data_IF_539179359540
#
_entry.id   IF_539179359540
#
_cell.length_a   1.000
_cell.length_b   1.000
_cell.length_c   1.000
_cell.angle_alpha   90.00
_cell.angle_beta   90.00
_cell.angle_gamma   90.00
#
_symmetry.space_group_name_H-M   'P 1'
#
loop_
_entity.id
_entity.type
_entity.pdbx_description
1 polymer ?
#
# COMPACT_ATOMS: atom_id res chain seq x y z
N UNK A 1 -11.66 20.65 -4.99
CA UNK A 1 -10.73 19.17 -3.35
C UNK A 1 -9.25 19.73 -4.92
N UNK A 2 -8.25 20.13 -4.02
CA UNK A 2 -6.84 20.04 -4.55
C UNK A 2 -6.58 18.66 -4.74
N UNK A 3 -6.94 17.76 -3.49
CA UNK A 3 -6.64 16.75 -3.41
C UNK A 3 -7.05 15.45 -4.48
N UNK A 4 -7.80 15.81 -5.38
CA UNK A 4 -8.34 14.84 -6.53
C UNK A 4 -7.85 15.25 -7.42
N UNK A 5 -7.29 16.48 -7.72
CA UNK A 5 -6.51 16.86 -9.13
C UNK A 5 -4.82 16.32 -9.22
N UNK A 6 -3.93 16.29 -7.92
CA UNK A 6 -3.22 15.40 -7.73
C UNK A 6 -3.17 14.30 -7.53
N UNK A 7 -4.12 13.59 -7.02
CA UNK A 7 -4.44 12.15 -7.29
C UNK A 7 -4.41 11.23 -8.43
N UNK A 8 -5.28 12.24 -9.35
CA UNK A 8 -5.36 11.73 -10.81
C UNK A 8 -4.05 11.77 -11.88
N UNK A 9 -3.31 12.99 -11.02
CA UNK A 9 -2.20 13.05 -11.91
C UNK A 9 -0.84 12.43 -11.70
N UNK A 10 -1.11 12.22 -10.24
CA UNK A 10 0.36 10.74 -9.89
C UNK A 10 -0.56 9.51 -10.64
N UNK A 11 -1.71 8.78 -10.34
CA UNK A 11 -1.87 7.99 -11.33
C UNK A 11 -1.65 7.60 -12.67
N UNK A 12 -1.78 9.39 -13.45
CA UNK A 12 -1.10 9.53 -14.92
C UNK A 12 0.33 9.46 -14.30
N UNK A 13 1.14 9.81 -13.64
CA UNK A 13 2.58 9.66 -13.72
C UNK A 13 2.91 8.14 -13.40
N UNK A 14 2.21 7.61 -12.19
CA UNK A 14 2.23 6.04 -12.42
C UNK A 14 2.42 5.37 -13.40
N UNK A 15 0.99 5.69 -14.58
CA UNK A 15 0.50 5.33 -15.89
C UNK A 15 1.78 5.32 -16.25
N UNK A 16 2.85 6.62 -16.47
CA UNK A 16 3.85 6.98 -17.40
C UNK A 16 4.96 6.12 -17.62
N UNK A 17 4.97 6.01 -16.01
CA UNK A 17 6.27 5.28 -15.39
C UNK A 17 6.38 3.58 -15.50
N UNK A 18 4.77 3.15 -15.64
CA UNK A 18 4.66 1.61 -15.95
C UNK A 18 4.31 1.11 -14.23
N UNK A 19 4.29 2.61 -13.36
CA UNK A 19 4.52 1.72 -11.90
C UNK A 19 2.49 1.32 -12.09
N UNK A 20 2.04 -0.01 -11.30
CA UNK A 20 1.02 -0.34 -10.88
C UNK A 20 0.37 0.14 -9.38
N UNK A 21 -0.78 0.75 -9.56
CA UNK A 21 -1.34 1.69 -9.03
C UNK A 21 -1.91 0.43 -7.90
N UNK A 22 -2.22 -0.16 -8.05
CA UNK A 22 -2.95 -1.28 -7.38
C UNK A 22 -2.10 -1.72 -6.50
N UNK A 23 -0.49 -1.99 -6.69
CA UNK A 23 0.51 -2.58 -6.20
C UNK A 23 0.40 -1.09 -4.75
N UNK A 24 0.31 -0.33 -5.30
CA UNK A 24 0.49 0.84 -4.02
C UNK A 24 -0.54 1.61 -2.98
N UNK A 25 -1.51 0.44 -3.27
CA UNK A 25 -2.53 0.71 -2.31
C UNK A 25 -3.66 1.49 -2.38
N UNK A 26 -3.72 1.69 -3.46
CA UNK A 26 -4.68 2.97 -4.03
C UNK A 26 -6.28 2.09 -4.01
N UNK A 27 -6.33 1.24 -4.26
CA UNK A 27 -7.94 0.22 -3.34
C UNK A 27 -7.52 -0.65 -2.65
N UNK A 28 -8.10 -0.03 -1.03
CA UNK A 28 -8.75 -0.57 0.15
C UNK A 28 -9.84 -0.61 -0.45
N UNK A 29 -10.60 -1.98 -0.13
CA UNK A 29 -11.92 -2.30 -0.41
C UNK A 29 -12.86 -1.93 -1.38
N UNK A 30 -12.77 -2.14 -3.41
CA UNK A 30 -14.01 -2.00 -3.56
C UNK A 30 -13.68 -3.35 -4.56
N UNK A 31 -13.87 -4.65 -4.08
CA UNK A 31 -14.73 -5.44 -4.65
C UNK A 31 -15.89 -6.43 -4.01
N UNK A 32 -16.77 -5.43 -3.68
CA UNK A 32 -18.14 -5.96 -3.24
C UNK A 32 -19.24 -5.55 -4.23
N UNK A 33 -19.38 -6.91 -4.69
CA UNK A 33 -21.07 -6.83 -5.22
C UNK A 33 -21.32 -8.62 -5.95
N UNK A 34 -22.23 -8.81 -5.47
CA UNK A 34 -22.62 -9.97 -6.36
C UNK A 34 -22.60 -11.61 -6.38
N UNK A 35 -22.93 -12.17 -5.19
CA UNK A 35 -23.30 -13.56 -4.87
C UNK A 35 -23.36 -14.17 -3.49
N UNK A 36 -24.77 -14.53 -3.58
CA UNK A 36 -25.78 -15.11 -2.68
C UNK A 36 -24.89 -16.51 -2.36
N UNK A 37 -25.48 -16.83 -1.40
CA UNK A 37 -25.36 -18.20 -0.41
C UNK A 37 -24.58 -19.14 -0.72
N UNK A 38 -23.05 -19.13 -0.60
CA UNK A 38 -22.12 -19.98 -0.08
C UNK A 38 -21.07 -19.33 0.66
N UNK A 39 -20.49 -20.27 1.68
CA UNK A 39 -19.49 -19.68 2.29
C UNK A 39 -18.29 -19.71 1.69
N UNK A 40 -18.07 -18.55 1.34
CA UNK A 40 -17.23 -18.58 0.50
C UNK A 40 -16.07 -17.78 1.32
N UNK A 41 -14.41 -18.45 1.00
CA UNK A 41 -13.66 -18.02 1.38
C UNK A 41 -13.28 -16.40 0.76
N UNK A 42 -12.76 -15.41 1.59
CA UNK A 42 -12.34 -14.10 1.02
C UNK A 42 -10.64 -14.22 0.85
N UNK A 43 -10.25 -13.21 0.46
CA UNK A 43 -8.50 -13.01 -0.05
C UNK A 43 -8.30 -11.46 0.57
N UNK A 44 -7.98 -11.23 1.68
CA UNK A 44 -7.53 -9.77 1.72
C UNK A 44 -5.93 -9.65 1.72
N UNK A 45 -5.27 -8.89 0.47
CA UNK A 45 -4.41 -8.36 0.69
C UNK A 45 -3.88 -7.11 1.21
N UNK A 46 -3.06 -6.99 2.05
CA UNK A 46 -2.68 -5.52 2.51
C UNK A 46 -1.41 -5.48 3.77
N UNK A 47 -1.14 -4.17 3.29
CA UNK A 47 0.64 -3.61 3.74
C UNK A 47 0.27 -3.65 5.48
N UNK A 48 1.45 -4.04 5.74
CA UNK A 48 1.20 -3.94 7.73
C UNK A 48 2.42 -3.22 8.11
N UNK A 49 2.12 -2.94 9.40
CA UNK A 49 3.39 -2.57 10.18
C UNK A 49 3.63 -3.45 11.52
N UNK A 50 5.14 -3.98 11.55
CA UNK A 50 4.90 -4.97 12.78
C UNK A 50 4.69 -4.62 13.85
N UNK A 51 4.42 -5.32 14.71
CA UNK A 51 3.13 -5.14 15.48
C UNK A 51 3.94 -4.10 16.97
N UNK A 52 5.85 -4.16 17.30
CA UNK A 52 6.38 -3.60 18.41
C UNK A 52 6.47 -2.18 17.47
N UNK A 53 6.02 -1.68 16.30
CA UNK A 53 6.08 -0.52 15.66
C UNK A 53 4.69 0.68 15.80
N UNK A 54 3.13 -0.40 15.97
CA UNK A 54 2.36 -0.32 15.82
C UNK A 54 1.98 1.46 16.46
N UNK A 55 2.59 1.12 18.07
CA UNK A 55 1.89 2.18 19.29
C UNK A 55 2.29 3.20 18.98
N UNK A 56 3.52 3.81 17.80
CA UNK A 56 4.22 4.71 17.67
C UNK A 56 3.74 5.03 16.22
N UNK A 57 3.42 4.53 15.12
CA UNK A 57 3.13 4.62 14.21
C UNK A 57 1.15 5.09 14.05
N UNK A 58 0.62 4.19 15.04
CA UNK A 58 -1.00 4.83 14.95
C UNK A 58 -0.88 6.30 15.64
N UNK A 59 0.11 7.03 16.04
CA UNK A 59 0.00 8.10 16.52
C UNK A 59 0.53 9.25 16.30
N UNK A 60 0.97 9.10 14.97
CA UNK A 60 1.30 10.54 14.81
C UNK A 60 0.89 10.74 13.05
N UNK A 61 1.55 11.64 12.28
CA UNK A 61 1.49 11.86 10.90
C UNK A 61 3.08 11.85 10.24
N UNK A 62 2.99 9.93 9.61
CA UNK A 62 4.56 10.43 9.07
C UNK A 62 4.92 11.26 7.69
N UNK A 63 5.49 10.69 6.89
CA UNK A 63 6.06 11.70 5.40
C UNK A 63 5.59 10.97 4.95
N UNK A 64 4.74 9.79 4.75
CA UNK A 64 3.72 9.05 3.85
C UNK A 64 2.46 9.54 3.88
N UNK A 65 2.12 9.78 5.11
CA UNK A 65 0.75 9.84 5.51
C UNK A 65 0.52 11.13 5.26
N UNK A 66 1.83 12.04 5.04
CA UNK A 66 1.97 13.46 5.53
C UNK A 66 1.32 14.05 3.71
N UNK A 67 2.61 12.56 2.60
CA UNK A 67 2.42 13.74 1.37
C UNK A 67 2.56 13.09 0.11
N UNK A 68 1.95 11.63 0.93
CA UNK A 68 1.91 10.17 -0.34
C UNK A 68 0.60 9.64 -0.15
N UNK A 69 0.43 9.80 1.09
CA UNK A 69 -1.13 8.81 0.95
C UNK A 69 -1.84 9.64 2.21
N UNK A 70 -2.41 10.56 2.10
CA UNK A 70 -3.17 11.46 2.85
C UNK A 70 -4.33 10.60 3.46
N UNK A 71 -4.58 10.34 5.43
CA UNK A 71 -5.27 9.45 6.04
C UNK A 71 -4.91 8.15 5.37
N UNK A 72 -3.79 7.82 5.07
CA UNK A 72 -3.75 6.02 5.25
C UNK A 72 -3.23 6.04 6.40
N UNK A 73 -3.53 4.06 6.76
CA UNK A 73 -3.42 3.90 7.84
C UNK A 73 -3.05 2.45 7.80
N UNK A 74 -1.72 1.68 8.01
CA UNK A 74 -1.46 0.52 7.73
C UNK A 74 -1.78 -0.06 9.06
N UNK A 75 -2.45 -1.47 9.61
CA UNK A 75 -2.89 -1.87 10.74
C UNK A 75 -1.19 -2.78 11.02
N UNK A 76 -1.60 -3.41 12.17
CA UNK A 76 -0.45 -4.22 12.83
C UNK A 76 -0.76 -5.53 12.38
N UNK A 77 -0.18 -6.79 12.10
CA UNK A 77 -1.03 -7.96 11.92
C UNK A 77 -2.36 -8.49 13.27
N UNK A 78 -1.87 -8.11 14.27
CA UNK A 78 -2.61 -8.42 15.43
C UNK A 78 -3.64 -7.20 15.50
N UNK A 79 -4.02 -5.81 14.93
CA UNK A 79 -4.60 -4.88 15.13
C UNK A 79 -5.48 -5.41 13.66
N UNK A 80 -4.95 -6.15 12.69
CA UNK A 80 -5.50 -6.43 11.65
C UNK A 80 -6.70 -7.52 11.96
N UNK A 81 -6.33 -8.50 13.08
CA UNK A 81 -6.65 -9.51 13.27
C UNK A 81 -7.83 -9.81 14.35
N UNK A 82 -7.53 -8.18 14.91
CA UNK A 82 -8.69 -7.93 15.94
C UNK A 82 -10.41 -7.17 15.08
N UNK A 83 -9.60 -6.60 13.81
CA UNK A 83 -10.88 -6.10 13.02
C UNK A 83 -11.70 -7.17 12.33
N UNK A 84 -10.62 -8.10 12.38
CA UNK A 84 -11.29 -9.62 11.24
C UNK A 84 -12.08 -10.06 12.32
N UNK A 85 -11.68 -10.53 13.36
CA UNK A 85 -12.59 -11.01 14.33
C UNK A 85 -13.83 -10.06 14.97
N UNK A 86 -13.60 -8.38 14.84
CA UNK A 86 -14.96 -7.59 15.09
C UNK A 86 -15.58 -8.29 14.09
N UNK A 87 -16.04 -8.14 12.81
CA UNK A 87 -16.65 -8.68 11.33
C UNK A 87 -17.27 -9.48 11.61
N UNK A 88 -16.79 -10.38 12.08
CA UNK A 88 -17.24 -11.86 13.01
C UNK A 88 -16.80 -13.16 11.53
N UNK A 89 -15.50 -12.53 11.27
CA UNK A 89 -14.48 -13.23 10.19
C UNK A 89 -13.76 -13.83 11.13
N UNK A 90 -12.91 -15.34 9.90
CA UNK A 90 -11.81 -15.74 10.86
C UNK A 90 -10.49 -16.16 10.12
N UNK A 91 -9.04 -15.56 10.08
CA UNK A 91 -8.36 -15.63 9.45
C UNK A 91 -7.67 -17.37 9.58
N UNK A 92 -8.14 -18.09 8.37
CA UNK A 92 -7.44 -19.20 7.91
C UNK A 92 -6.06 -19.78 7.68
N UNK A 93 -5.08 -18.31 6.97
CA UNK A 93 -4.47 -18.71 6.18
C UNK A 93 -3.65 -16.96 6.28
N UNK A 94 -2.52 -16.93 6.00
CA UNK A 94 -1.74 -15.82 6.19
C UNK A 94 -0.20 -16.43 5.27
N UNK A 95 -0.01 -15.53 3.88
CA UNK A 95 1.13 -15.40 3.64
C UNK A 95 1.89 -13.65 3.36
N UNK A 96 2.81 -14.13 3.87
CA UNK A 96 4.20 -12.61 3.85
C UNK A 96 4.85 -12.53 3.00
N UNK A 97 4.67 -11.62 2.30
CA UNK A 97 6.30 -11.42 1.29
C UNK A 97 6.63 -10.16 1.00
N UNK A 98 7.15 -9.51 1.97
CA UNK A 98 7.60 -8.11 2.25
C UNK A 98 8.87 -7.89 0.87
N UNK A 99 9.59 -9.16 1.41
CA UNK A 99 10.83 -8.82 0.51
C UNK A 99 10.94 -8.68 -1.16
N UNK A 100 9.53 -9.71 -1.85
CA UNK A 100 9.55 -9.03 -2.61
C UNK A 100 8.89 -7.71 -3.32
N UNK A 101 8.20 -7.27 -2.32
CA UNK A 101 7.75 -5.84 -2.54
C UNK A 101 8.70 -4.79 -2.45
N UNK A 102 9.67 -5.09 -1.46
CA UNK A 102 11.24 -4.23 -1.47
C UNK A 102 11.86 -4.36 -2.85
N UNK A 103 12.22 -5.73 -3.46
CA UNK A 103 12.26 -5.47 -5.17
C UNK A 103 11.46 -4.84 -5.97
N UNK A 104 10.10 -4.93 -5.56
CA UNK A 104 9.40 -4.09 -6.44
C UNK A 104 9.35 -2.37 -6.51
N UNK A 105 9.42 -2.74 -5.26
CA UNK A 105 9.76 -0.52 -5.48
C UNK A 105 11.09 -0.30 -5.82
N UNK A 106 12.19 -0.82 -5.65
CA UNK A 106 13.58 -0.90 -6.07
C UNK A 106 13.25 -0.72 -7.83
N UNK A 107 12.72 -1.76 -9.05
CA UNK A 107 12.28 -2.01 -9.35
C UNK A 107 11.53 -0.50 -10.39
N UNK A 108 10.85 -0.40 -9.71
CA UNK A 108 9.87 1.05 -9.62
C UNK A 108 10.80 2.40 -9.46
N UNK A 109 11.64 2.67 -8.65
CA UNK A 109 12.64 3.52 -8.75
C UNK A 109 13.65 3.47 -9.66
N UNK A 110 13.96 2.43 -10.16
CA UNK A 110 14.74 2.44 -11.70
C UNK A 110 13.76 2.99 -12.83
N UNK A 111 12.75 2.34 -13.15
CA UNK A 111 12.28 2.67 -13.91
C UNK A 111 11.44 4.09 -14.10
N UNK A 112 11.12 4.32 -12.83
CA UNK A 112 10.89 6.19 -12.55
C UNK A 112 11.98 7.26 -12.99
N UNK A 113 13.20 6.59 -12.49
CA UNK A 113 14.09 7.66 -13.11
C UNK A 113 14.55 7.51 -14.29
N UNK A 114 14.29 6.79 -15.07
CA UNK A 114 14.52 5.81 -16.51
C UNK A 114 13.30 6.87 -17.69
N UNK A 115 12.41 6.66 -16.59
CA UNK A 115 11.30 7.84 -17.16
C UNK A 115 11.06 8.90 -17.41
N UNK A 116 11.92 9.54 -16.28
CA UNK A 116 11.57 10.65 -15.69
C UNK A 116 11.12 12.17 -16.22
N UNK A 117 11.78 12.09 -17.95
CA UNK A 117 11.21 13.05 -18.87
C UNK A 117 10.21 13.09 -19.32
N UNK A 118 9.52 12.06 -19.18
CA UNK A 118 7.92 11.50 -19.81
C UNK A 118 7.37 12.39 -17.89
N UNK A 119 7.48 12.21 -17.14
CA UNK A 119 6.91 12.52 -16.12
C UNK A 119 7.16 14.33 -16.11
N UNK A 120 8.00 14.14 -16.18
CA UNK A 120 8.35 16.11 -15.85
C UNK A 120 7.51 16.83 -16.93
N UNK A 121 7.16 15.72 -18.61
CA UNK A 121 6.29 16.35 -19.48
C UNK A 121 4.81 16.88 -19.00
N UNK A 122 4.74 15.93 -17.60
CA UNK A 122 3.21 16.00 -17.32
C UNK A 122 3.13 17.12 -16.00
N UNK A 123 4.57 18.37 -16.22
CA UNK A 123 4.63 19.19 -15.13
C UNK A 123 4.68 18.87 -13.72
N UNK A 124 5.59 18.05 -13.60
CA UNK A 124 6.24 17.43 -12.39
C UNK A 124 7.56 18.10 -12.34
N UNK A 125 7.79 18.82 -11.20
CA UNK A 125 9.30 19.45 -10.60
C UNK A 125 10.03 18.37 -10.50
N UNK A 126 11.50 18.79 -10.18
CA UNK A 126 12.53 17.88 -9.17
C UNK A 126 12.32 17.74 -8.23
N UNK A 127 11.56 18.78 -7.22
CA UNK A 127 11.14 18.73 -6.24
C UNK A 127 10.28 17.66 -5.86
N UNK A 128 9.44 17.16 -6.38
CA UNK A 128 8.50 15.92 -6.55
C UNK A 128 9.30 14.68 -7.36
N UNK A 129 10.61 14.57 -8.06
CA UNK A 129 11.34 13.98 -8.25
C UNK A 129 11.99 13.56 -6.73
N UNK A 130 12.40 13.82 -6.58
CA UNK A 130 13.14 13.99 -5.00
C UNK A 130 12.36 13.02 -4.22
N UNK A 131 11.15 13.68 -3.74
CA UNK A 131 10.34 13.46 -2.97
C UNK A 131 9.54 12.01 -3.29
N UNK A 132 9.23 11.52 -4.62
CA UNK A 132 9.01 10.24 -4.85
C UNK A 132 10.39 9.19 -4.83
N UNK A 133 11.82 9.91 -4.81
CA UNK A 133 12.43 9.10 -4.93
C UNK A 133 12.78 8.53 -3.45
N UNK A 134 12.63 9.23 -2.51
CA UNK A 134 12.55 9.41 -0.94
C UNK A 134 11.64 8.34 -0.54
N UNK A 135 10.31 8.31 -1.23
CA UNK A 135 9.31 7.39 -1.03
C UNK A 135 9.88 6.04 -1.15
N UNK A 136 9.88 5.76 -2.76
CA UNK A 136 10.25 4.80 -3.05
C UNK A 136 11.53 4.16 -2.65
N UNK A 137 12.38 4.48 -2.25
CA UNK A 137 13.87 3.61 -1.50
C UNK A 137 13.25 3.33 -0.25
N UNK A 138 12.81 4.22 0.89
CA UNK A 138 12.32 4.47 2.32
C UNK A 138 11.52 3.53 2.52
N UNK A 139 11.00 3.13 1.45
CA UNK A 139 9.80 2.14 1.48
C UNK A 139 10.15 0.45 1.10
N UNK A 140 10.97 0.71 0.18
CA UNK A 140 12.53 -0.55 0.21
C UNK A 140 13.03 -0.91 0.97
N UNK A 141 13.64 -0.04 1.87
CA UNK A 141 14.69 -0.52 2.71
C UNK A 141 13.78 -0.89 4.29
N UNK A 142 12.18 -0.61 3.92
CA UNK A 142 11.65 -0.79 5.28
C UNK A 142 10.84 -2.37 5.10
N UNK A 143 10.66 -2.61 3.90
CA UNK A 143 9.91 -4.27 3.28
C UNK A 143 11.55 -4.62 3.84
N UNK A 144 12.57 -4.34 3.44
CA UNK A 144 14.02 -5.16 3.02
C UNK A 144 13.84 -5.50 4.48
N UNK A 145 14.39 -4.50 5.96
CA UNK A 145 14.29 -4.47 6.79
C UNK A 145 13.44 -4.94 7.87
N UNK A 146 12.22 -5.69 7.27
CA UNK A 146 11.05 -6.16 8.33
C UNK A 146 10.60 -5.32 8.12
N UNK A 147 10.51 -4.04 8.66
CA UNK A 147 9.48 -2.79 9.58
C UNK A 147 8.12 -2.87 8.84
N UNK A 148 8.48 -3.34 7.75
CA UNK A 148 6.54 -3.50 7.10
C UNK A 148 6.78 -4.50 6.38
N UNK A 149 5.45 -4.86 5.66
CA UNK A 149 5.20 -6.57 5.05
C UNK A 149 3.74 -6.39 3.93
N UNK A 150 4.38 -7.21 3.34
CA UNK A 150 2.62 -7.31 2.36
C UNK A 150 2.01 -8.79 2.96
N UNK A 151 0.92 -8.86 3.38
CA UNK A 151 0.23 -10.11 4.09
C UNK A 151 -1.05 -10.06 3.24
N UNK A 152 -1.20 -11.64 2.72
CA UNK A 152 -1.81 -12.07 2.03
C UNK A 152 -2.74 -12.76 3.06
N UNK A 153 -3.73 -12.19 3.55
CA UNK A 153 -4.73 -13.08 4.24
C UNK A 153 -6.18 -14.20 4.03
N UNK A 154 -6.44 -15.09 3.97
CA UNK A 154 -7.36 -16.11 3.69
C UNK A 154 -8.34 -15.61 5.29
N UNK A 155 -9.74 -15.60 4.81
CA UNK A 155 -11.00 -15.30 5.94
C UNK A 155 -11.85 -15.90 5.10
N UNK A 156 -12.80 -16.42 6.75
CA UNK A 156 -13.97 -17.23 6.40
C UNK A 156 -14.82 -17.01 7.55
N UNK A 157 -15.86 -17.05 7.10
CA UNK A 157 -17.26 -16.66 8.24
C UNK A 157 -17.77 -18.22 9.10
N UNK A 158 -17.80 -17.70 10.34
CA UNK A 158 -17.53 -18.35 11.49
C UNK A 158 -19.43 -19.74 11.27
N UNK A 159 -18.89 -20.71 11.14
CA UNK A 159 -19.86 -21.57 11.06
C UNK A 159 -20.91 -21.68 12.18
#
# INVERSE_FOLDING_TARGET
DPGRADRDRLHRALHAAHLDPVALGDRALDQQDDARDEVADDVLQIITVQDKRWEVYRRGVDFIQKYIFPGGMLPSPTALRVEVAKAGLHVTDSVEFGESYSMTLRRWHETFNDRWDRVAALGFDERFRRMWNFYLTSCAGSFDGGNCDVTQITVTRAA
#
